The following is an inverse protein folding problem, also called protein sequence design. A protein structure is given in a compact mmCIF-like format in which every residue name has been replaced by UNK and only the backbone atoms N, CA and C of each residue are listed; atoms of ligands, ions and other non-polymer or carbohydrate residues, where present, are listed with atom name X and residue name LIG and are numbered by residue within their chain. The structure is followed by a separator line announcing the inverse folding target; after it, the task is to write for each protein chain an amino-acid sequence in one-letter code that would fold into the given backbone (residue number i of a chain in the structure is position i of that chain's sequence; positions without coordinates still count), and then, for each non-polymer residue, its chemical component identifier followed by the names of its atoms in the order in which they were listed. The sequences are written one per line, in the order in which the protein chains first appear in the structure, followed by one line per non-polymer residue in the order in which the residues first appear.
data_IF_468397469521
#
_entry.id   IF_468397469521
#
_cell.length_a   1.000
_cell.length_b   1.000
_cell.length_c   1.000
_cell.angle_alpha   90.00
_cell.angle_beta   90.00
_cell.angle_gamma   90.00
#
_symmetry.space_group_name_H-M   'P 1'
#
loop_
_entity.id
_entity.type
_entity.pdbx_description
1 polymer ?
#
# COMPACT_ATOMS: atom_id res chain seq x y z
N UNK A 1 72.18 11.13 -63.89
CA UNK A 1 70.58 10.54 -63.96
C UNK A 1 70.84 10.04 -62.38
N UNK A 2 69.96 11.42 -61.78
CA UNK A 2 69.56 11.30 -59.90
C UNK A 2 68.10 10.25 -59.63
N UNK A 3 68.19 9.21 -59.30
CA UNK A 3 67.30 8.43 -58.95
C UNK A 3 67.03 9.18 -57.27
N UNK A 4 65.92 10.15 -57.49
CA UNK A 4 65.57 10.81 -55.99
C UNK A 4 64.56 9.60 -55.54
N UNK A 5 65.39 8.81 -54.09
CA UNK A 5 64.20 7.98 -52.72
C UNK A 5 63.60 8.96 -52.38
N UNK A 6 62.29 9.52 -52.53
CA UNK A 6 61.46 9.52 -51.80
C UNK A 6 60.36 9.15 -51.08
N UNK A 7 59.98 8.24 -50.18
CA UNK A 7 59.12 7.63 -50.14
C UNK A 7 58.58 6.34 -48.87
N UNK A 8 59.89 6.36 -48.27
CA UNK A 8 59.82 5.33 -47.25
C UNK A 8 59.35 6.18 -45.51
N UNK A 9 60.02 7.42 -45.31
CA UNK A 9 59.31 7.95 -44.38
C UNK A 9 58.05 8.08 -43.58
N UNK A 10 57.36 8.62 -45.25
CA UNK A 10 56.44 8.81 -45.38
C UNK A 10 55.21 7.87 -44.84
N UNK A 11 55.49 6.31 -45.76
CA UNK A 11 54.92 5.27 -45.33
C UNK A 11 54.97 4.72 -43.89
N UNK A 12 56.31 4.44 -43.54
CA UNK A 12 56.29 4.43 -42.28
C UNK A 12 55.41 5.14 -41.07
N UNK A 13 55.46 6.77 -41.57
CA UNK A 13 54.80 7.39 -40.53
C UNK A 13 52.88 7.10 -40.54
N UNK A 14 52.69 7.18 -41.70
CA UNK A 14 51.24 6.45 -42.01
C UNK A 14 51.20 5.43 -41.15
N UNK A 15 51.82 4.10 -41.55
CA UNK A 15 51.46 3.10 -40.83
C UNK A 15 51.72 2.77 -39.19
N UNK A 16 52.24 4.18 -38.60
CA UNK A 16 52.65 4.29 -37.27
C UNK A 16 51.05 4.93 -36.33
N UNK A 17 50.93 5.64 -37.50
CA UNK A 17 49.61 6.94 -37.29
C UNK A 17 48.26 5.61 -37.28
N UNK A 18 48.46 4.61 -38.53
CA UNK A 18 47.04 3.66 -38.39
C UNK A 18 47.14 2.75 -36.84
N UNK A 19 48.17 1.84 -36.85
CA UNK A 19 48.51 1.28 -35.90
C UNK A 19 47.56 2.19 -34.40
N UNK A 20 48.48 3.35 -33.97
CA UNK A 20 47.65 4.45 -32.96
C UNK A 20 46.12 4.46 -33.01
N UNK A 21 45.58 4.70 -34.47
CA UNK A 21 43.99 5.07 -34.07
C UNK A 21 43.18 3.54 -34.21
N UNK A 22 44.11 2.01 -34.41
CA UNK A 22 43.70 0.78 -33.89
C UNK A 22 43.54 0.75 -32.88
N UNK A 23 44.75 1.11 -31.85
CA UNK A 23 44.96 0.43 -30.81
C UNK A 23 43.93 1.87 -29.58
N UNK A 24 43.39 2.86 -30.36
CA UNK A 24 42.57 3.86 -29.75
C UNK A 24 41.29 3.19 -29.69
N UNK A 25 40.69 2.82 -31.24
CA UNK A 25 39.31 2.29 -31.34
C UNK A 25 39.32 1.07 -30.28
N UNK A 26 40.07 0.29 -30.21
CA UNK A 26 40.56 -1.23 -29.19
C UNK A 26 40.40 -0.46 -28.08
N UNK A 27 40.70 0.29 -27.07
CA UNK A 27 40.70 0.68 -26.25
C UNK A 27 39.21 1.06 -25.76
N UNK A 28 38.58 1.68 -26.88
CA UNK A 28 37.36 2.82 -26.79
C UNK A 28 36.43 1.44 -27.30
N UNK A 29 36.17 0.25 -27.94
CA UNK A 29 35.60 -0.99 -27.96
C UNK A 29 35.83 -1.64 -26.31
N UNK A 30 36.82 -1.80 -26.04
CA UNK A 30 37.14 -2.52 -24.64
C UNK A 30 36.39 -2.06 -23.76
N UNK A 31 36.51 -0.58 -23.45
CA UNK A 31 35.93 0.22 -22.39
C UNK A 31 34.38 -0.20 -22.49
N UNK A 32 34.13 -0.16 -23.98
CA UNK A 32 32.41 -0.36 -24.32
C UNK A 32 32.05 -1.74 -24.21
N UNK A 33 32.75 -2.76 -24.14
CA UNK A 33 32.74 -4.24 -23.86
C UNK A 33 32.56 -4.24 -22.24
N UNK A 34 33.61 -3.80 -21.67
CA UNK A 34 33.81 -4.30 -20.34
C UNK A 34 32.30 -3.61 -19.06
N UNK A 35 31.80 -2.74 -19.83
CA UNK A 35 31.06 -1.72 -19.72
C UNK A 35 29.52 -2.62 -19.75
N UNK A 36 29.37 -3.61 -20.59
CA UNK A 36 28.09 -4.32 -20.99
C UNK A 36 28.66 -5.76 -20.26
N UNK A 37 29.84 -6.20 -20.02
CA UNK A 37 29.88 -7.35 -19.23
C UNK A 37 30.15 -6.87 -17.28
N UNK A 38 30.24 -5.88 -17.31
CA UNK A 38 30.01 -5.50 -16.34
C UNK A 38 28.51 -4.94 -15.21
N UNK A 39 28.14 -4.80 -16.00
CA UNK A 39 26.03 -4.77 -15.98
C UNK A 39 25.47 -6.19 -15.92
N UNK A 40 25.90 -7.01 -16.30
CA UNK A 40 25.52 -8.57 -16.12
C UNK A 40 25.69 -8.84 -14.70
N UNK A 41 25.90 -8.41 -13.18
CA UNK A 41 25.56 -8.29 -12.19
C UNK A 41 24.77 -8.13 -12.15
N UNK A 42 23.82 -9.35 -12.36
CA UNK A 42 22.31 -9.96 -12.19
C UNK A 42 22.61 -10.34 -10.44
N UNK A 43 22.87 -9.73 -9.81
CA UNK A 43 23.49 -9.52 -8.09
C UNK A 43 21.74 -9.86 -7.53
N UNK A 44 21.61 -11.13 -7.11
CA UNK A 44 20.33 -11.52 -6.26
C UNK A 44 20.55 -10.17 -5.49
N UNK A 45 19.66 -9.61 -5.47
CA UNK A 45 19.26 -8.28 -4.70
C UNK A 45 18.54 -9.12 -3.66
N UNK A 46 19.21 -9.70 -2.49
CA UNK A 46 18.83 -9.98 -1.15
C UNK A 46 18.83 -9.09 -0.64
N UNK A 47 17.15 -8.78 -0.52
CA UNK A 47 16.92 -7.95 0.73
C UNK A 47 16.99 -8.45 1.86
N UNK A 48 17.78 -7.83 2.49
CA UNK A 48 17.99 -8.24 4.18
C UNK A 48 16.77 -7.35 4.78
N UNK A 49 16.04 -8.07 5.29
CA UNK A 49 14.92 -6.76 6.23
C UNK A 49 15.24 -7.12 7.40
N UNK A 50 15.70 -6.11 8.21
CA UNK A 50 16.16 -5.79 9.60
C UNK A 50 14.77 -5.39 10.68
N UNK A 51 14.31 -6.55 11.55
CA UNK A 51 13.30 -5.96 11.65
C UNK A 51 13.44 -5.26 13.12
N UNK A 52 13.23 -4.49 13.43
CA UNK A 52 13.17 -4.04 15.29
C UNK A 52 12.05 -3.56 15.80
N UNK A 53 11.18 -4.50 16.74
CA UNK A 53 10.07 -4.38 17.12
C UNK A 53 10.32 -3.47 18.47
N UNK A 54 10.05 -2.11 18.81
CA UNK A 54 10.06 -1.34 20.08
C UNK A 54 8.34 -0.92 20.35
N UNK A 55 7.81 -1.35 21.75
CA UNK A 55 6.88 -0.69 22.25
C UNK A 55 6.83 0.76 22.47
N UNK A 56 5.47 1.51 21.44
CA UNK A 56 5.73 2.80 21.47
C UNK A 56 4.60 3.36 22.72
N UNK A 57 4.07 2.43 22.71
CA UNK A 57 2.68 3.00 24.09
C UNK A 57 1.77 1.71 24.91
N UNK A 58 1.44 2.15 26.28
CA UNK A 58 0.92 0.75 26.46
C UNK A 58 -0.22 1.77 27.12
N UNK A 59 -1.78 1.54 27.19
CA UNK A 59 -2.99 1.79 27.23
C UNK A 59 -3.81 1.16 27.99
N UNK A 60 -4.72 1.11 28.76
CA UNK A 60 -5.65 0.41 29.53
C UNK A 60 -7.49 0.60 28.38
N UNK A 61 -7.71 0.09 27.46
CA UNK A 61 -8.95 0.30 27.03
C UNK A 61 -10.44 -0.69 27.38
N UNK A 62 -11.08 -0.07 27.16
CA UNK A 62 -12.31 -1.06 27.90
C UNK A 62 -13.28 -1.07 26.46
N UNK A 63 -12.69 -1.86 25.37
CA UNK A 63 -13.65 -1.87 23.81
C UNK A 63 -14.61 -2.92 24.31
N UNK A 64 -15.32 -3.32 23.69
CA UNK A 64 -16.49 -4.16 22.93
C UNK A 64 -16.78 -4.38 21.68
N UNK A 65 -16.30 -5.21 21.03
CA UNK A 65 -16.89 -5.38 19.47
C UNK A 65 -18.26 -6.25 19.40
N UNK A 66 -19.33 -5.91 18.44
CA UNK A 66 -20.39 -5.97 18.39
C UNK A 66 -20.73 -6.69 16.92
N UNK A 67 -19.88 -6.51 16.01
CA UNK A 67 -19.77 -6.67 14.71
C UNK A 67 -18.45 -6.91 13.89
N UNK A 68 -17.98 -7.51 13.54
CA UNK A 68 -16.77 -7.81 12.84
C UNK A 68 -17.33 -7.99 10.67
N UNK A 69 -17.09 -7.23 10.52
CA UNK A 69 -17.27 -7.03 9.12
C UNK A 69 -16.11 -7.65 7.82
N UNK A 70 -16.13 -8.56 7.06
CA UNK A 70 -15.06 -8.76 6.23
C UNK A 70 -15.12 -8.08 4.88
N UNK A 71 -14.38 -7.31 4.04
CA UNK A 71 -14.08 -6.31 3.07
C UNK A 71 -13.05 -6.26 2.42
N UNK A 72 -13.63 -6.37 1.29
CA UNK A 72 -12.96 -6.24 -0.04
C UNK A 72 -13.00 -5.00 -0.64
N UNK A 73 -12.23 -4.47 -0.66
CA UNK A 73 -11.64 -3.15 -1.44
C UNK A 73 -10.59 -3.08 -3.01
N UNK A 74 -10.93 -2.60 -3.82
CA UNK A 74 -10.83 -2.09 -4.84
C UNK A 74 -9.79 -0.62 -4.85
N UNK A 75 -8.90 -0.60 -4.48
CA UNK A 75 -8.30 1.12 -5.22
C UNK A 75 -7.69 0.86 -6.74
N UNK A 76 -8.17 1.84 -7.23
CA UNK A 76 -7.25 1.93 -8.58
C UNK A 76 -6.73 3.69 -8.54
N UNK A 77 -5.24 3.54 -8.94
CA UNK A 77 -4.88 4.83 -9.18
C UNK A 77 -3.96 5.17 -10.43
N UNK A 78 -3.70 6.08 -11.01
CA UNK A 78 -3.25 6.33 -12.58
C UNK A 78 -2.37 7.61 -12.10
N UNK A 79 -1.13 7.42 -12.81
CA UNK A 79 0.00 8.43 -12.79
C UNK A 79 -0.11 8.63 -14.23
N UNK A 80 0.10 9.70 -14.92
CA UNK A 80 0.49 10.31 -16.03
C UNK A 80 1.29 11.65 -16.12
N UNK A 81 2.08 11.76 -17.02
CA UNK A 81 3.11 13.00 -17.28
C UNK A 81 1.91 14.04 -17.72
N UNK A 82 2.16 15.66 -17.45
CA UNK A 82 1.70 16.35 -17.75
C UNK A 82 2.55 17.56 -17.84
N UNK A 83 2.06 18.13 -19.00
CA UNK A 83 2.77 19.39 -19.82
C UNK A 83 2.84 20.32 -18.64
N UNK A 84 4.03 20.68 -17.98
CA UNK A 84 3.74 21.65 -17.03
C UNK A 84 3.14 22.76 -17.46
N UNK A 85 2.72 23.43 -16.46
CA UNK A 85 1.83 24.74 -16.47
C UNK A 85 -0.08 24.49 -17.01
N UNK A 86 0.09 23.19 -17.93
CA UNK A 86 -1.48 23.46 -18.57
C UNK A 86 -2.40 22.06 -17.77
N UNK A 87 -1.93 21.22 -17.21
CA UNK A 87 -2.47 20.06 -16.41
C UNK A 87 -2.87 19.26 -17.55
N UNK A 88 -2.30 19.11 -18.97
CA UNK A 88 -2.64 18.14 -19.81
C UNK A 88 -1.94 16.80 -19.71
N UNK A 89 -2.45 16.19 -19.56
CA UNK A 89 -1.73 14.50 -19.55
C UNK A 89 -0.79 14.47 -20.85
N UNK A 90 0.18 13.96 -21.46
CA UNK A 90 0.56 13.50 -22.21
C UNK A 90 0.10 11.81 -22.21
N UNK A 91 -0.38 11.77 -23.72
CA UNK A 91 -0.61 10.30 -24.51
C UNK A 91 0.42 9.46 -23.90
N UNK A 92 -0.03 7.81 -23.73
CA UNK A 92 0.64 6.71 -23.62
C UNK A 92 2.01 6.78 -22.73
N UNK A 93 1.68 8.01 -21.43
CA UNK A 93 3.01 7.93 -20.73
C UNK A 93 1.99 7.38 -19.12
N UNK A 94 0.71 6.94 -19.21
CA UNK A 94 -0.40 5.94 -18.24
C UNK A 94 0.99 4.98 -16.99
N UNK A 95 0.91 5.01 -16.31
CA UNK A 95 1.09 3.73 -15.18
C UNK A 95 -0.22 3.96 -14.50
N UNK A 96 -0.71 2.71 -14.11
CA UNK A 96 -1.87 2.09 -13.80
C UNK A 96 -1.50 1.56 -12.17
N UNK A 97 -2.12 1.42 -11.59
CA UNK A 97 -2.04 0.19 -10.25
C UNK A 97 -2.89 0.30 -9.43
N UNK A 98 -3.37 -1.27 -9.81
CA UNK A 98 -4.92 -1.65 -8.92
C UNK A 98 -4.59 -2.58 -8.20
N UNK A 99 -5.32 -2.37 -6.24
CA UNK A 99 -4.40 -2.75 -5.34
C UNK A 99 -6.31 -3.38 -4.87
N UNK A 100 -6.20 -4.54 -4.65
CA UNK A 100 -7.66 -5.41 -3.75
C UNK A 100 -6.79 -5.68 -2.40
N UNK A 101 -7.59 -5.06 -1.68
CA UNK A 101 -7.48 -4.91 -0.20
C UNK A 101 -8.25 -5.86 0.74
N UNK A 102 -8.02 -6.93 1.58
CA UNK A 102 -9.01 -7.59 1.99
C UNK A 102 -8.85 -7.56 3.65
N UNK A 103 -9.79 -7.30 4.48
CA UNK A 103 -9.61 -6.55 5.67
C UNK A 103 -10.77 -6.92 6.65
N UNK A 104 -10.70 -7.31 7.97
CA UNK A 104 -11.66 -7.06 8.65
C UNK A 104 -11.80 -5.77 10.00
N UNK A 105 -13.02 -5.02 9.58
CA UNK A 105 -13.36 -4.20 10.57
C UNK A 105 -14.20 -4.17 11.45
N UNK A 106 -13.41 -4.26 12.53
CA UNK A 106 -14.81 -4.42 14.22
C UNK A 106 -14.77 -3.63 14.34
N UNK A 107 -16.26 -3.31 14.90
CA UNK A 107 -17.15 -2.33 14.83
C UNK A 107 -17.52 -2.57 16.54
N UNK A 108 -17.71 -1.71 17.22
CA UNK A 108 -17.95 -1.53 18.52
C UNK A 108 -18.38 -0.51 19.30
N UNK A 109 -17.91 -0.31 20.48
CA UNK A 109 -17.82 0.70 21.20
C UNK A 109 -16.66 0.83 21.87
N UNK A 110 -15.88 2.03 22.50
CA UNK A 110 -14.63 2.58 23.19
C UNK A 110 -14.65 3.10 24.47
N UNK A 111 -16.46 3.18 24.85
CA UNK A 111 -16.30 3.23 26.05
C UNK A 111 -17.33 2.45 26.80
N UNK A 112 -17.35 2.69 28.09
CA UNK A 112 -18.42 1.44 28.90
C UNK A 112 -20.16 1.88 28.62
N UNK A 113 -20.99 0.88 28.83
CA UNK A 113 -22.30 1.79 29.08
C UNK A 113 -22.88 1.96 30.19
N UNK A 114 -24.30 2.63 29.95
CA UNK A 114 -24.51 3.34 31.41
C UNK A 114 -25.77 2.25 31.61
N UNK A 115 -25.46 1.51 32.82
CA UNK A 115 -26.58 0.73 33.42
C UNK A 115 -27.11 0.98 34.65
N UNK A 116 -28.70 1.13 34.47
CA UNK A 116 -29.39 1.54 35.69
C UNK A 116 -30.73 0.28 35.57
N UNK A 117 -31.10 0.07 36.88
CA UNK A 117 -31.39 -1.02 37.20
C UNK A 117 -32.90 -0.57 37.55
N UNK A 118 -34.12 -0.49 37.69
CA UNK A 118 -35.32 -0.03 38.23
C UNK A 118 -36.10 -1.30 38.58
N UNK A 119 -37.30 -0.63 39.63
CA UNK A 119 -37.46 -1.49 40.81
C UNK A 119 -38.90 -2.75 40.58
N UNK A 120 -38.68 -2.78 39.21
CA UNK A 120 -39.58 -3.65 38.72
C UNK A 120 -38.63 -4.70 37.35
N UNK A 121 -37.56 -5.47 38.07
CA UNK A 121 -37.10 -6.24 37.22
C UNK A 121 -36.72 -5.82 36.27
N UNK A 122 -36.44 -4.44 35.52
CA UNK A 122 -36.33 -3.65 34.48
C UNK A 122 -34.80 -3.70 34.82
N UNK A 123 -33.76 -3.79 33.17
CA UNK A 123 -32.70 -2.91 33.40
C UNK A 123 -32.59 -2.22 32.18
N UNK A 124 -32.53 -0.79 32.30
CA UNK A 124 -32.00 0.19 31.23
C UNK A 124 -30.25 0.60 30.80
N UNK A 125 -30.08 0.05 29.49
CA UNK A 125 -28.92 0.27 29.38
C UNK A 125 -28.67 1.09 28.11
N UNK A 126 -27.74 2.44 28.35
CA UNK A 126 -27.32 3.09 27.50
C UNK A 126 -25.83 2.63 26.79
N UNK A 127 -25.80 2.52 25.48
CA UNK A 127 -24.88 2.37 24.63
C UNK A 127 -24.38 3.64 23.98
N UNK A 128 -22.91 3.70 24.36
CA UNK A 128 -22.37 4.96 23.68
C UNK A 128 -22.03 4.90 21.88
N UNK A 129 -22.14 5.97 21.62
CA UNK A 129 -21.74 6.07 20.14
C UNK A 129 -20.68 4.91 19.18
N UNK A 130 -20.97 4.52 18.55
CA UNK A 130 -20.73 3.33 18.10
C UNK A 130 -18.92 3.92 17.22
N UNK A 131 -18.27 2.83 17.24
CA UNK A 131 -16.80 3.43 16.24
C UNK A 131 -16.00 2.03 16.00
N UNK A 132 -14.90 2.55 15.36
CA UNK A 132 -14.02 1.51 14.91
C UNK A 132 -13.13 1.03 15.38
N UNK A 133 -13.58 -0.11 16.21
CA UNK A 133 -12.30 -0.60 17.06
C UNK A 133 -11.04 -0.91 16.31
N UNK A 134 -10.51 -1.45 15.32
CA UNK A 134 -9.84 -1.74 14.47
C UNK A 134 -10.01 -2.68 13.46
N UNK A 135 -9.03 -2.31 12.51
CA UNK A 135 -9.17 -2.93 11.30
C UNK A 135 -7.98 -3.46 10.92
N UNK A 136 -8.08 -4.70 10.50
CA UNK A 136 -6.98 -5.87 10.43
C UNK A 136 -7.23 -6.46 9.14
N UNK A 137 -5.92 -6.77 8.48
CA UNK A 137 -5.59 -6.98 6.85
C UNK A 137 -5.65 -8.59 7.55
N UNK A 138 -6.56 -8.76 5.95
CA UNK A 138 -7.10 -10.77 6.33
C UNK A 138 -5.68 -11.46 6.47
N UNK A 139 -5.10 -12.67 7.17
CA UNK A 139 -4.04 -13.36 7.48
C UNK A 139 -3.08 -13.59 6.58
N UNK A 140 -4.30 -14.63 5.50
CA UNK A 140 -4.21 -15.63 4.32
C UNK A 140 -4.26 -14.68 3.03
N UNK A 141 -4.47 -13.48 2.71
CA UNK A 141 -5.12 -12.92 1.60
C UNK A 141 -4.89 -11.35 1.85
N UNK A 142 -3.65 -10.26 2.45
CA UNK A 142 -4.30 -9.35 2.80
C UNK A 142 -4.44 -8.36 1.71
N UNK A 143 -3.82 -8.69 0.29
CA UNK A 143 -4.10 -7.77 -0.62
C UNK A 143 -3.61 -8.24 -1.92
N UNK A 144 -4.08 -8.03 -2.97
CA UNK A 144 -3.16 -8.62 -4.58
C UNK A 144 -3.08 -7.08 -5.01
N UNK A 145 -1.65 -7.04 -5.62
CA UNK A 145 -1.23 -5.99 -6.62
C UNK A 145 -1.45 -6.41 -8.04
N UNK A 146 -2.28 -5.75 -9.06
CA UNK A 146 -2.15 -5.55 -10.24
C UNK A 146 -1.27 -4.22 -10.91
N UNK A 147 -0.40 -4.01 -11.55
CA UNK A 147 0.49 -3.24 -11.98
C UNK A 147 0.85 -3.57 -13.52
N UNK A 148 -0.14 -2.21 -14.18
CA UNK A 148 -0.20 -2.43 -15.60
C UNK A 148 0.82 -1.09 -15.70
N UNK A 149 2.12 -1.49 -16.13
CA UNK A 149 3.11 -0.25 -16.29
C UNK A 149 3.24 -0.10 -17.53
N UNK A 150 2.42 -0.59 -18.43
CA UNK A 150 2.29 -1.15 -19.97
C UNK A 150 2.21 0.10 -21.17
N UNK A 151 2.45 1.20 -20.88
CA UNK A 151 2.38 2.22 -22.06
C UNK A 151 3.97 2.29 -22.31
N UNK A 152 4.17 2.81 -23.77
CA UNK A 152 5.72 2.71 -24.38
C UNK A 152 6.46 3.84 -23.67
N UNK A 153 5.58 4.93 -23.21
CA UNK A 153 6.11 6.17 -22.99
C UNK A 153 6.18 6.20 -21.57
N UNK A 154 6.14 5.48 -20.51
CA UNK A 154 5.88 5.45 -19.18
C UNK A 154 6.67 5.57 -18.62
N UNK A 155 7.92 5.11 -19.18
CA UNK A 155 9.66 4.83 -17.93
C UNK A 155 10.06 6.53 -17.35
N UNK A 156 9.34 7.49 -17.88
CA UNK A 156 9.33 8.52 -17.22
C UNK A 156 8.26 8.75 -16.34
N UNK A 157 7.45 8.38 -15.72
CA UNK A 157 6.16 8.49 -15.29
C UNK A 157 6.45 8.31 -13.69
N UNK A 158 6.41 9.02 -12.99
CA UNK A 158 6.45 8.10 -11.52
C UNK A 158 5.38 7.08 -11.97
N UNK A 159 6.27 5.80 -10.71
CA UNK A 159 5.67 4.92 -9.71
C UNK A 159 4.32 4.86 -8.91
N UNK A 160 3.02 4.29 -8.86
CA UNK A 160 2.12 4.26 -8.31
C UNK A 160 2.64 3.99 -6.55
N UNK A 161 2.67 5.20 -5.87
CA UNK A 161 2.89 4.77 -4.08
C UNK A 161 1.67 3.54 -3.75
N UNK A 162 2.18 2.21 -3.84
CA UNK A 162 0.76 1.36 -3.09
C UNK A 162 1.13 1.64 -1.68
N UNK A 163 1.84 1.87 -1.03
CA UNK A 163 1.76 1.97 0.55
C UNK A 163 0.75 3.29 0.67
N UNK A 164 0.61 4.17 -0.26
CA UNK A 164 -0.14 5.99 0.04
C UNK A 164 -1.69 4.71 -0.20
N UNK A 165 -2.11 3.88 -1.24
CA UNK A 165 -3.31 3.62 -1.73
C UNK A 165 -3.82 2.41 -0.07
N UNK A 166 -2.94 1.93 0.19
CA UNK A 166 -3.24 1.02 1.63
C UNK A 166 -3.39 2.09 2.42
N UNK A 167 -2.81 3.06 2.85
CA UNK A 167 -3.11 3.95 3.97
C UNK A 167 -4.46 4.61 3.65
N UNK A 168 -4.68 5.41 2.32
CA UNK A 168 -6.19 5.59 2.33
C UNK A 168 -7.35 5.29 2.14
N UNK A 169 -7.29 3.35 1.74
CA UNK A 169 -8.25 2.41 1.67
C UNK A 169 -8.55 2.55 3.23
N UNK A 170 -7.21 2.25 4.40
CA UNK A 170 -8.10 2.32 5.63
C UNK A 170 -7.92 3.49 6.58
N UNK A 171 -8.53 5.11 5.82
CA UNK A 171 -8.35 6.32 6.13
C UNK A 171 -9.76 5.94 6.70
N UNK A 172 -9.65 7.23 7.37
CA UNK A 172 -11.33 7.73 9.02
C UNK A 172 -12.34 7.70 7.89
N UNK A 173 -12.04 8.29 6.92
CA UNK A 173 -13.37 8.83 5.74
C UNK A 173 -14.16 7.50 5.37
N UNK A 174 -13.14 6.20 5.21
CA UNK A 174 -13.94 4.60 5.02
C UNK A 174 -14.45 4.15 6.41
N UNK A 175 -13.88 4.63 7.34
CA UNK A 175 -14.53 3.72 8.34
C UNK A 175 -15.30 4.52 9.06
N UNK A 176 -15.54 5.65 8.89
CA UNK A 176 -17.10 6.69 9.08
C UNK A 176 -18.02 5.77 8.13
N UNK A 177 -17.72 5.60 6.92
CA UNK A 177 -18.38 4.98 6.16
C UNK A 177 -19.16 3.23 6.58
N UNK A 178 -18.00 2.77 6.86
CA UNK A 178 -18.57 1.30 7.98
C UNK A 178 -19.55 1.79 8.62
N UNK A 179 -18.93 2.55 9.77
CA UNK A 179 -19.80 2.89 10.49
C UNK A 179 -21.60 3.15 10.45
N UNK A 180 -21.66 3.93 9.22
CA UNK A 180 -23.11 4.34 8.65
C UNK A 180 -23.55 3.27 7.98
N UNK A 181 -22.99 2.48 7.00
CA UNK A 181 -23.17 1.25 6.51
C UNK A 181 -24.20 0.24 7.73
N UNK A 182 -23.06 -0.15 8.02
CA UNK A 182 -24.19 -1.02 9.47
C UNK A 182 -24.25 -0.78 10.39
N UNK A 183 -24.91 0.20 10.44
CA UNK A 183 -25.26 0.98 12.06
C UNK A 183 -26.43 0.47 12.58
N UNK A 184 -27.70 -0.73 11.94
CA UNK A 184 -28.49 -1.26 11.92
C UNK A 184 -27.94 -2.37 12.47
N UNK A 185 -27.33 -3.12 11.89
CA UNK A 185 -26.62 -4.82 12.36
C UNK A 185 -25.68 -4.30 13.45
N UNK A 186 -24.94 -3.31 13.72
CA UNK A 186 -24.39 -3.26 15.25
C UNK A 186 -25.13 -2.93 16.02
N UNK A 187 -26.42 -1.96 16.13
CA UNK A 187 -27.43 -2.01 17.13
C UNK A 187 -28.01 -3.28 17.28
N UNK A 188 -28.57 -3.86 16.52
CA UNK A 188 -29.05 -5.10 16.72
C UNK A 188 -28.23 -6.28 17.05
N UNK A 189 -26.91 -6.57 17.32
CA UNK A 189 -25.73 -7.44 18.21
C UNK A 189 -25.43 -6.93 19.13
N UNK A 190 -25.45 -5.49 19.44
CA UNK A 190 -25.62 -4.73 20.42
C UNK A 190 -26.46 -5.13 21.49
N UNK A 191 -27.80 -5.01 21.11
CA UNK A 191 -29.08 -4.82 21.69
C UNK A 191 -29.31 -7.02 22.34
N UNK A 192 -29.07 -7.68 21.64
CA UNK A 192 -29.10 -9.12 21.46
C UNK A 192 -27.99 -9.63 22.66
N UNK A 193 -26.54 -9.01 22.52
CA UNK A 193 -25.52 -9.40 23.15
C UNK A 193 -25.94 -8.73 24.71
N UNK A 194 -26.59 -7.67 24.99
CA UNK A 194 -27.29 -7.05 26.34
C UNK A 194 -28.29 -8.02 26.83
N UNK A 195 -29.16 -8.33 25.74
CA UNK A 195 -30.43 -8.92 26.06
C UNK A 195 -30.08 -10.31 26.63
N UNK A 196 -29.13 -11.06 26.02
CA UNK A 196 -29.32 -12.30 26.51
C UNK A 196 -28.09 -12.74 27.70
N UNK A 197 -27.16 -11.26 27.90
CA UNK A 197 -26.57 -11.37 28.97
C UNK A 197 -27.36 -11.20 30.08
N UNK A 198 -28.05 -10.43 30.25
CA UNK A 198 -29.40 -10.27 31.49
C UNK A 198 -29.78 -10.93 31.65
N UNK A 199 -30.59 -11.71 30.74
CA UNK A 199 -31.48 -12.64 30.79
C UNK A 199 -31.01 -14.14 31.32
N UNK A 200 -29.45 -14.25 30.59
CA UNK A 200 -28.79 -15.21 31.28
C UNK A 200 -28.92 -15.77 32.92
N UNK A 201 -28.90 -14.68 33.59
CA UNK A 201 -28.86 -14.13 34.98
C UNK A 201 -30.27 -14.52 35.52
N UNK A 202 -31.50 -13.50 34.70
CA UNK A 202 -32.26 -13.90 35.21
C UNK A 202 -33.59 -13.83 33.94
N UNK A 203 -34.00 -14.95 33.95
CA UNK A 203 -34.79 -14.97 32.60
C UNK A 203 -36.19 -13.89 32.78
N UNK A 204 -36.65 -13.10 33.85
CA UNK A 204 -37.76 -12.38 34.12
C UNK A 204 -36.99 -11.02 33.86
N UNK A 205 -36.23 -11.17 33.67
CA UNK A 205 -35.52 -9.26 33.46
C UNK A 205 -36.12 -9.11 31.99
N UNK A 206 -36.35 -7.86 32.25
CA UNK A 206 -36.81 -6.93 31.04
C UNK A 206 -35.65 -5.77 30.89
N UNK A 207 -35.28 -5.85 29.36
CA UNK A 207 -33.96 -5.53 28.83
C UNK A 207 -34.42 -4.03 27.93
N UNK A 208 -34.10 -3.13 28.34
CA UNK A 208 -33.94 -2.06 27.50
C UNK A 208 -32.75 -1.40 26.82
N UNK A 209 -32.49 -1.09 25.86
CA UNK A 209 -31.57 -1.10 25.04
C UNK A 209 -31.85 0.08 24.44
N UNK A 210 -30.69 1.56 24.51
CA UNK A 210 -30.85 2.72 24.23
C UNK A 210 -29.58 2.90 23.18
N UNK A 211 -29.41 3.60 22.36
CA UNK A 211 -28.16 4.16 21.85
C UNK A 211 -28.56 5.74 21.57
N UNK A 212 -27.00 6.14 22.23
CA UNK A 212 -26.69 7.78 22.04
C UNK A 212 -26.44 7.81 20.52
#
# INVERSE_FOLDING_TARGET
MKFRRRSSRTKTWLILVLLVAILIVGLIAGFKLNSLFNNQDAGIQTSQSTTATMVKNLEKVDEHVFLNVGIQDIETRQNNLEIPWTHIGVPLTEKKAIIILNYDAKLGIKKPVKIKYNDKNQVDITVPKFDVIGVELDKKNPYQLYDDSGNILSASTKNVDTGQLVSQALSSSKQKHYLKTYKDMIQDSAKDYYTTLFKSTDKETSVKVHFE
#
